data_IF_014458903050
#
_entry.id   IF_014458903050
#
_cell.length_a   1.000
_cell.length_b   1.000
_cell.length_c   1.000
_cell.angle_alpha   90.00
_cell.angle_beta   90.00
_cell.angle_gamma   90.00
#
_symmetry.space_group_name_H-M   'P 1'
#
loop_
_entity.id
_entity.type
_entity.pdbx_description
1 polymer ?
#
# COMPACT_ATOMS: atom_id res chain seq x y z
N UNK A 1 32.61 14.62 2.14
CA UNK A 1 32.22 13.59 0.79
C UNK A 1 31.31 12.91 0.82
N UNK A 2 30.28 14.06 0.44
CA UNK A 2 28.88 13.05 0.38
C UNK A 2 28.89 12.12 -0.97
N UNK A 3 28.28 11.12 -0.90
CA UNK A 3 28.30 9.37 -1.42
C UNK A 3 27.32 10.40 -2.43
N UNK A 4 27.64 10.61 -4.02
CA UNK A 4 26.26 10.16 -4.76
C UNK A 4 25.61 9.32 -5.02
N UNK A 5 25.15 8.71 -3.97
CA UNK A 5 23.90 7.61 -3.58
C UNK A 5 22.84 8.44 -2.62
N UNK A 6 21.89 8.29 -3.46
CA UNK A 6 20.61 8.91 -2.63
C UNK A 6 20.55 7.64 -1.92
N UNK A 7 19.92 7.85 -0.45
CA UNK A 7 19.43 6.74 0.53
C UNK A 7 17.92 7.38 0.87
N UNK A 8 16.98 6.97 0.67
CA UNK A 8 15.63 7.00 1.51
C UNK A 8 15.59 6.57 2.56
N UNK A 9 15.08 6.89 3.58
CA UNK A 9 14.90 5.81 4.69
C UNK A 9 12.82 6.42 4.99
N UNK A 10 12.88 4.31 5.34
CA UNK A 10 11.59 4.08 5.24
C UNK A 10 10.93 3.65 7.04
N UNK A 11 10.05 4.38 7.88
CA UNK A 11 9.74 3.70 9.22
C UNK A 11 8.58 3.23 9.09
N UNK A 12 8.22 2.24 9.71
CA UNK A 12 6.99 1.59 10.09
C UNK A 12 6.42 1.92 10.84
N UNK A 13 5.32 2.79 11.10
CA UNK A 13 4.55 3.40 12.10
C UNK A 13 3.38 2.22 12.68
N UNK A 14 3.86 2.23 14.10
CA UNK A 14 3.07 1.17 15.10
C UNK A 14 2.87 1.76 16.19
N UNK A 15 1.82 1.98 17.09
CA UNK A 15 1.53 2.25 18.23
C UNK A 15 2.84 2.09 19.35
N UNK A 16 3.81 0.91 19.29
CA UNK A 16 4.87 1.07 19.89
C UNK A 16 5.72 1.66 19.55
N UNK A 17 5.74 2.56 18.51
CA UNK A 17 7.19 3.39 18.12
C UNK A 17 7.61 4.82 17.55
N UNK A 18 6.15 4.98 17.42
CA UNK A 18 5.41 5.80 16.67
C UNK A 18 5.81 7.28 17.02
N UNK A 19 6.27 7.38 18.79
CA UNK A 19 6.54 8.16 19.72
C UNK A 19 7.92 9.13 18.84
N UNK A 20 8.55 7.51 18.68
CA UNK A 20 10.08 7.89 17.83
C UNK A 20 10.69 8.58 16.76
N UNK A 21 9.31 9.11 16.22
CA UNK A 21 9.01 9.72 14.47
C UNK A 21 9.83 10.89 14.47
N UNK A 22 9.70 11.79 15.45
CA UNK A 22 10.25 13.15 15.82
C UNK A 22 11.94 12.95 16.08
N UNK A 23 12.53 12.36 16.61
CA UNK A 23 14.07 11.66 17.01
C UNK A 23 14.38 10.93 15.62
N UNK A 24 13.99 10.30 14.95
CA UNK A 24 14.01 9.59 13.85
C UNK A 24 13.87 10.63 12.44
N UNK A 25 13.74 11.93 12.60
CA UNK A 25 14.09 13.01 11.68
C UNK A 25 15.22 13.35 12.23
N UNK A 26 15.52 13.78 13.41
CA UNK A 26 16.94 14.05 13.36
C UNK A 26 18.40 13.24 13.04
N UNK A 27 17.78 11.94 13.37
CA UNK A 27 18.92 10.90 13.16
C UNK A 27 19.32 10.99 11.89
N UNK A 28 17.85 11.15 10.82
CA UNK A 28 17.59 11.15 9.44
C UNK A 28 18.84 12.27 9.11
N UNK A 29 18.50 13.36 9.69
CA UNK A 29 19.46 14.75 9.24
C UNK A 29 20.84 14.71 9.75
N UNK A 30 21.36 13.89 10.81
CA UNK A 30 22.66 13.53 11.37
C UNK A 30 23.20 12.53 10.40
N UNK A 31 22.60 12.07 10.03
CA UNK A 31 23.06 10.99 8.74
C UNK A 31 23.09 11.66 7.41
N UNK A 32 22.87 12.80 6.73
CA UNK A 32 22.76 13.39 5.28
C UNK A 32 21.42 12.54 4.84
N UNK A 33 20.19 12.09 5.33
CA UNK A 33 19.19 12.05 4.60
C UNK A 33 18.20 12.60 4.35
N UNK A 34 18.10 12.56 2.95
CA UNK A 34 16.78 14.07 2.42
C UNK A 34 15.67 13.60 2.72
N UNK A 35 15.34 12.50 2.41
CA UNK A 35 13.96 11.57 1.86
C UNK A 35 13.99 10.47 2.73
N UNK A 36 12.48 10.81 3.39
CA UNK A 36 11.97 9.96 4.37
C UNK A 36 10.40 9.31 4.20
N UNK A 37 10.38 8.36 4.28
CA UNK A 37 8.97 7.59 4.05
C UNK A 37 8.44 7.21 5.42
N UNK A 38 6.45 7.75 5.44
CA UNK A 38 6.29 6.85 7.01
C UNK A 38 4.94 5.67 6.24
N UNK A 39 5.53 4.78 6.64
CA UNK A 39 4.57 3.42 6.23
C UNK A 39 3.81 3.20 6.96
N UNK A 40 2.06 2.71 7.01
CA UNK A 40 1.53 1.87 8.19
C UNK A 40 1.88 0.46 7.69
N UNK A 41 1.33 -0.38 8.91
CA UNK A 41 1.43 -1.73 8.43
C UNK A 41 0.42 -2.48 8.14
N UNK A 42 0.62 -2.00 6.70
CA UNK A 42 -0.98 -1.88 5.64
C UNK A 42 -0.88 -3.73 5.38
N UNK A 43 -0.21 -5.18 5.91
CA UNK A 43 -0.61 -6.22 5.46
C UNK A 43 -0.46 -6.62 7.27
N UNK A 44 -1.88 -7.17 7.32
CA UNK A 44 -2.64 -7.73 8.55
C UNK A 44 -1.96 -9.10 8.35
N UNK A 45 -1.55 -9.67 9.11
CA UNK A 45 -1.41 -11.27 8.42
C UNK A 45 -2.39 -12.50 10.03
N UNK A 46 -2.86 -11.56 10.87
CA UNK A 46 -3.68 -12.44 12.29
C UNK A 46 -4.01 -11.38 13.14
N UNK A 47 -5.22 -11.36 13.80
CA UNK A 47 -6.35 -10.29 14.42
C UNK A 47 -5.57 -10.15 15.48
N UNK A 48 -3.90 -10.76 15.91
CA UNK A 48 -3.20 -9.89 16.94
C UNK A 48 -2.07 -8.79 16.76
N UNK A 49 -2.05 -8.92 15.28
CA UNK A 49 -1.54 -7.59 14.21
C UNK A 49 -2.52 -6.52 14.22
N UNK A 50 -3.92 -6.65 14.28
CA UNK A 50 -4.75 -5.35 14.05
C UNK A 50 -4.31 -4.72 15.50
N UNK A 51 -3.82 -4.94 16.72
CA UNK A 51 -3.95 -3.59 17.64
C UNK A 51 -2.22 -2.92 17.13
N UNK A 52 -1.78 -3.70 16.13
CA UNK A 52 -0.40 -2.63 15.53
C UNK A 52 -0.20 -2.07 14.25
N UNK A 53 -1.62 -1.65 13.81
CA UNK A 53 -1.96 -0.75 13.14
C UNK A 53 -1.95 0.77 13.80
N UNK A 54 -0.88 1.85 12.99
CA UNK A 54 -1.30 3.24 13.66
C UNK A 54 -2.77 4.06 13.07
N UNK A 55 -3.47 3.37 12.16
CA UNK A 55 -4.68 4.08 11.35
C UNK A 55 -5.63 3.59 12.06
N UNK A 56 -6.65 4.35 11.22
CA UNK A 56 -8.28 3.88 11.76
C UNK A 56 -8.78 3.63 10.51
N UNK A 57 -9.59 2.49 10.99
CA UNK A 57 -10.85 1.97 9.68
C UNK A 57 -11.69 2.84 9.21
N UNK A 58 -12.27 2.84 8.13
CA UNK A 58 -13.26 3.81 7.57
C UNK A 58 -14.50 4.03 8.71
N UNK A 59 -14.76 3.94 9.27
CA UNK A 59 -15.77 3.81 10.31
C UNK A 59 -15.29 3.96 11.91
N UNK A 60 -14.17 3.96 11.79
CA UNK A 60 -13.28 4.33 13.15
C UNK A 60 -12.82 5.72 13.23
N UNK A 61 -12.67 6.81 14.81
CA UNK A 61 -12.47 7.49 14.58
C UNK A 61 -10.94 7.30 14.75
N UNK A 62 -10.41 8.95 13.91
CA UNK A 62 -8.93 8.98 13.56
C UNK A 62 -8.35 9.18 15.49
N UNK A 63 -7.45 8.65 15.31
CA UNK A 63 -6.60 8.69 16.56
C UNK A 63 -5.96 10.20 17.10
N UNK A 64 -6.71 11.14 17.42
CA UNK A 64 -5.72 12.36 17.39
C UNK A 64 -4.25 12.66 18.17
N UNK A 65 -4.40 11.71 18.92
CA UNK A 65 -3.16 11.23 19.55
C UNK A 65 -1.99 10.83 18.59
N UNK A 66 -1.99 9.59 17.55
CA UNK A 66 -0.94 8.98 16.49
C UNK A 66 -1.01 10.51 15.44
N UNK A 67 -1.87 10.98 15.03
CA UNK A 67 -1.89 12.06 14.18
C UNK A 67 -0.89 13.50 14.75
N UNK A 68 -1.14 13.91 15.81
CA UNK A 68 -0.63 14.82 16.49
C UNK A 68 1.17 14.49 16.38
N UNK A 69 1.44 13.35 16.68
CA UNK A 69 2.84 12.51 16.42
C UNK A 69 3.89 12.72 15.26
N UNK A 70 2.76 12.11 13.98
CA UNK A 70 2.89 12.39 12.92
C UNK A 70 2.76 13.80 12.02
N UNK A 71 2.18 14.85 12.71
CA UNK A 71 2.19 16.57 12.16
C UNK A 71 3.22 16.75 12.88
N UNK A 72 4.04 16.35 14.52
CA UNK A 72 4.81 16.88 14.73
C UNK A 72 6.00 16.67 13.97
N UNK A 73 6.35 15.34 13.05
CA UNK A 73 7.46 14.76 12.85
C UNK A 73 7.73 15.47 11.43
N UNK A 74 6.19 15.47 10.64
CA UNK A 74 6.12 16.27 9.15
C UNK A 74 6.93 17.23 9.34
N UNK A 75 6.39 18.68 10.84
CA UNK A 75 6.85 19.71 10.81
C UNK A 75 8.49 19.86 11.22
N UNK A 76 9.25 18.70 12.33
CA UNK A 76 10.48 18.61 12.12
C UNK A 76 11.07 18.18 10.31
N UNK A 77 10.99 17.40 10.10
CA UNK A 77 11.24 17.40 8.28
C UNK A 77 11.42 18.47 7.54
N UNK A 78 10.28 19.07 7.96
CA UNK A 78 10.27 20.34 6.92
C UNK A 78 11.68 21.39 7.71
N UNK A 79 11.69 21.70 8.67
CA UNK A 79 12.67 22.37 9.32
C UNK A 79 13.70 21.64 9.72
N UNK A 80 14.28 20.74 9.21
CA UNK A 80 15.69 19.97 8.89
C UNK A 80 15.97 19.87 7.29
N UNK A 81 14.82 20.16 6.38
CA UNK A 81 15.23 20.25 4.86
C UNK A 81 14.51 18.51 4.14
N UNK A 82 14.21 17.93 5.64
CA UNK A 82 14.12 16.81 4.64
C UNK A 82 12.67 16.68 4.06
N UNK A 83 12.55 16.10 2.77
CA UNK A 83 11.35 15.53 1.86
C UNK A 83 11.22 14.75 2.75
N UNK A 84 9.90 14.59 3.76
CA UNK A 84 9.10 13.56 4.35
C UNK A 84 7.37 13.27 3.32
N UNK A 85 7.19 11.74 3.24
CA UNK A 85 6.50 11.57 3.11
C UNK A 85 5.61 10.34 3.86
N UNK A 86 4.36 11.12 4.28
CA UNK A 86 3.53 10.34 5.05
C UNK A 86 2.17 9.44 4.44
N UNK A 87 2.31 8.09 4.49
CA UNK A 87 0.57 7.50 4.13
C UNK A 87 -0.64 7.93 4.72
N UNK A 88 -1.42 8.00 4.26
CA UNK A 88 -2.66 8.54 5.49
C UNK A 88 -3.13 7.53 6.74
N UNK A 89 -3.83 8.33 7.78
CA UNK A 89 -3.92 7.77 8.92
C UNK A 89 -5.63 7.21 9.15
N UNK A 90 -6.54 7.24 7.53
CA UNK A 90 -7.64 7.27 7.92
C UNK A 90 -7.68 6.21 5.89
N UNK A 91 -8.76 4.96 6.43
CA UNK A 91 -9.20 4.41 5.16
C UNK A 91 -10.12 5.35 4.24
N UNK A 92 -9.79 5.61 2.90
CA UNK A 92 -10.52 6.10 1.77
C UNK A 92 -10.20 4.99 0.64
N UNK A 93 -11.04 4.38 0.14
CA UNK A 93 -11.11 3.99 -1.14
C UNK A 93 -10.41 4.98 -2.25
N UNK A 94 -9.10 4.40 -2.75
CA UNK A 94 -8.74 4.57 -4.11
C UNK A 94 -9.05 4.35 -5.21
N UNK A 95 -8.82 5.22 -6.40
CA UNK A 95 -8.86 4.66 -7.32
C UNK A 95 -8.04 3.55 -8.03
N UNK A 96 -6.87 3.44 -7.75
CA UNK A 96 -5.94 2.72 -7.81
C UNK A 96 -5.16 3.06 -6.47
N UNK A 97 -4.69 1.49 -5.76
CA UNK A 97 -3.49 1.56 -5.08
C UNK A 97 -2.18 1.80 -5.41
N UNK A 98 -1.25 2.61 -4.20
CA UNK A 98 0.16 3.35 -4.47
C UNK A 98 1.14 1.66 -4.94
N UNK A 99 0.20 0.70 -5.04
CA UNK A 99 1.63 -0.10 -5.76
C UNK A 99 1.36 0.15 -7.32
N UNK A 100 0.23 0.56 -7.50
CA UNK A 100 0.28 0.56 -9.22
C UNK A 100 0.05 -0.05 -10.19
N UNK A 101 -0.76 -1.13 -10.01
CA UNK A 101 -0.61 -2.97 -10.62
C UNK A 101 -1.08 -2.04 -12.46
N UNK A 102 -1.82 -1.57 -12.32
CA UNK A 102 -1.82 -0.53 -14.44
C UNK A 102 -0.33 -0.67 -14.92
N UNK A 103 0.15 -0.18 -13.67
CA UNK A 103 1.74 0.05 -14.39
C UNK A 103 2.93 -0.56 -14.01
N UNK A 104 2.86 -1.09 -12.85
CA UNK A 104 3.91 -1.74 -12.34
C UNK A 104 3.72 -3.60 -11.99
N UNK A 105 4.60 -4.20 -12.20
CA UNK A 105 4.65 -5.51 -11.94
C UNK A 105 5.36 -6.56 -10.51
N UNK A 106 4.56 -6.75 -10.01
CA UNK A 106 5.84 -7.90 -8.99
C UNK A 106 6.09 -9.34 -9.55
N UNK A 107 7.53 -9.16 -8.95
CA UNK A 107 7.90 -10.74 -9.48
C UNK A 107 8.90 -11.24 -8.70
N UNK A 108 8.58 -12.36 -8.14
CA UNK A 108 8.98 -13.35 -7.09
C UNK A 108 10.03 -13.76 -6.92
N UNK A 109 11.26 -14.25 -5.86
CA UNK A 109 12.11 -15.27 -6.31
C UNK A 109 11.90 -16.53 -7.19
N UNK A 110 10.99 -16.80 -7.18
CA UNK A 110 10.73 -18.22 -8.17
C UNK A 110 10.37 -17.78 -9.97
N UNK A 111 10.35 -16.20 -9.41
CA UNK A 111 10.31 -16.09 -11.33
C UNK A 111 8.55 -15.75 -11.48
N UNK A 112 7.67 -16.04 -10.51
CA UNK A 112 6.26 -15.77 -10.66
C UNK A 112 5.95 -14.24 -10.75
N UNK A 113 4.76 -13.55 -11.68
CA UNK A 113 4.77 -12.33 -12.32
C UNK A 113 3.19 -12.21 -11.57
N UNK A 114 3.40 -11.07 -10.88
CA UNK A 114 1.95 -10.95 -9.86
C UNK A 114 1.69 -9.38 -9.93
N UNK A 115 0.76 -8.94 -9.72
CA UNK A 115 -0.11 -7.21 -10.32
C UNK A 115 0.69 -6.40 -8.76
N UNK A 116 0.77 -7.25 -7.50
CA UNK A 116 1.55 -6.31 -6.37
C UNK A 116 2.11 -7.88 -5.59
N UNK A 117 3.02 -7.15 -4.80
CA UNK A 117 3.92 -8.26 -3.53
C UNK A 117 2.76 -8.21 -2.69
N UNK A 118 1.61 -7.96 -2.23
CA UNK A 118 0.38 -8.50 -1.21
C UNK A 118 -0.45 -9.39 -2.04
N UNK A 119 -0.63 -9.66 -3.29
CA UNK A 119 -0.99 -10.85 -4.27
C UNK A 119 0.10 -12.46 -3.84
N UNK A 120 0.66 -12.13 -3.58
CA UNK A 120 1.97 -13.02 -3.50
C UNK A 120 3.54 -12.90 -2.46
N UNK A 121 2.82 -13.41 -1.58
CA UNK A 121 4.02 -13.26 -0.41
C UNK A 121 4.60 -14.28 0.15
N UNK A 122 5.78 -14.23 0.57
CA UNK A 122 6.01 -15.49 0.67
C UNK A 122 5.80 -16.28 1.30
N UNK A 123 4.73 -16.47 1.64
CA UNK A 123 4.46 -17.60 2.32
C UNK A 123 4.06 -18.69 2.21
N UNK A 124 4.06 -19.96 3.25
CA UNK A 124 4.30 -21.47 3.00
C UNK A 124 2.32 -21.53 2.21
N UNK A 125 2.33 -22.62 1.10
CA UNK A 125 1.64 -22.72 0.99
C UNK A 125 1.04 -21.89 -0.12
N UNK A 126 -0.43 -22.35 -1.24
CA UNK A 126 -1.28 -21.53 -1.93
C UNK A 126 -1.92 -20.42 -1.38
N UNK A 127 -2.38 -20.39 0.10
CA UNK A 127 -3.25 -19.09 1.07
C UNK A 127 -2.25 -18.28 1.79
N UNK A 128 -2.32 -17.04 1.52
CA UNK A 128 -2.11 -16.00 2.31
C UNK A 128 -3.14 -15.36 2.92
N UNK A 129 -2.77 -15.81 4.25
CA UNK A 129 -3.60 -15.12 5.60
C UNK A 129 -3.54 -13.83 5.45
N UNK A 130 -4.89 -12.83 5.67
CA UNK A 130 -4.96 -11.68 5.65
C UNK A 130 -6.45 -11.26 6.62
N UNK A 131 -6.07 -10.34 7.54
CA UNK A 131 -7.49 -9.62 8.07
C UNK A 131 -7.54 -8.21 7.19
N UNK A 132 -8.78 -8.02 7.51
CA UNK A 132 -9.02 -6.52 6.76
C UNK A 132 -10.06 -6.11 7.50
N UNK A 133 -10.39 -5.10 8.13
CA UNK A 133 -11.72 -4.29 9.02
C UNK A 133 -11.94 -5.43 10.17
N UNK A 134 -11.45 -5.90 11.15
CA UNK A 134 -11.73 -6.85 12.25
C UNK A 134 -11.63 -8.41 11.63
N UNK A 135 -11.68 -8.50 10.28
CA UNK A 135 -12.42 -9.72 9.59
C UNK A 135 -11.02 -10.72 9.01
N UNK A 136 -10.43 -11.59 9.25
CA UNK A 136 -9.63 -12.50 8.74
C UNK A 136 -10.18 -13.81 7.86
N UNK A 137 -9.43 -13.81 6.68
CA UNK A 137 -9.62 -14.52 5.68
C UNK A 137 -8.35 -15.31 5.07
N UNK A 138 -8.52 -15.92 4.31
CA UNK A 138 -7.06 -16.27 3.59
C UNK A 138 -7.31 -16.54 1.76
N UNK A 139 -6.48 -15.81 1.25
CA UNK A 139 -6.24 -15.66 0.19
C UNK A 139 -5.71 -15.97 -0.82
N UNK A 140 -5.84 -16.68 -1.91
CA UNK A 140 -4.94 -17.29 -3.16
C UNK A 140 -4.17 -16.48 -3.31
N UNK A 141 -2.88 -16.92 -3.72
CA UNK A 141 -2.11 -16.26 -4.23
C UNK A 141 -2.62 -15.96 -5.40
N UNK A 142 -2.14 -14.93 -6.46
CA UNK A 142 -2.05 -14.32 -7.39
C UNK A 142 -0.75 -14.21 -8.09
N UNK A 143 -0.78 -15.57 -9.84
CA UNK A 143 0.12 -14.67 -10.75
C UNK A 143 -0.38 -15.31 -11.87
N UNK A 144 0.27 -14.45 -12.74
CA UNK A 144 -0.19 -14.33 -14.09
C UNK A 144 0.70 -15.09 -14.90
N UNK A 145 1.61 -15.85 -14.54
CA UNK A 145 2.72 -16.44 -15.15
C UNK A 145 3.56 -16.60 -14.12
N UNK A 146 5.02 -17.05 -15.38
CA UNK A 146 6.82 -17.25 -14.89
C UNK A 146 7.31 -16.67 -15.69
N UNK A 147 8.47 -16.11 -15.50
CA UNK A 147 9.41 -15.26 -16.27
C UNK A 147 10.55 -16.35 -16.78
N UNK A 148 9.95 -17.59 -16.19
CA UNK A 148 11.43 -18.98 -15.90
C UNK A 148 10.47 -19.72 -17.68
N UNK A 149 9.36 -19.25 -17.90
CA UNK A 149 8.43 -20.17 -18.42
C UNK A 149 8.17 -19.16 -19.88
N UNK A 150 8.05 -18.02 -20.12
CA UNK A 150 7.36 -16.49 -20.57
C UNK A 150 8.17 -15.86 -21.19
N UNK A 151 8.30 -14.91 -21.75
CA UNK A 151 8.57 -13.47 -21.65
C UNK A 151 7.86 -12.75 -20.93
N UNK A 152 8.47 -11.97 -19.90
CA UNK A 152 7.65 -10.78 -19.21
C UNK A 152 6.59 -10.09 -19.85
N UNK A 153 7.01 -9.47 -21.42
CA UNK A 153 5.74 -9.38 -22.28
C UNK A 153 4.85 -9.75 -22.45
N UNK A 154 4.66 -11.63 -22.51
CA UNK A 154 3.69 -12.20 -22.99
C UNK A 154 2.92 -12.65 -21.41
N UNK A 155 3.50 -12.39 -20.53
CA UNK A 155 2.49 -12.55 -19.20
C UNK A 155 1.95 -11.03 -19.17
N UNK A 156 2.29 -10.08 -19.08
CA UNK A 156 1.68 -8.61 -19.06
C UNK A 156 0.79 -8.55 -19.70
N UNK A 157 0.76 -9.11 -21.40
CA UNK A 157 -0.55 -9.14 -22.18
C UNK A 157 -1.13 -10.11 -22.08
N UNK A 158 -0.87 -10.80 -21.16
CA UNK A 158 -2.10 -11.82 -20.91
C UNK A 158 -3.33 -11.23 -20.58
N UNK A 159 -4.60 -12.10 -21.32
CA UNK A 159 -5.96 -11.91 -20.91
C UNK A 159 -6.19 -11.59 -19.68
N UNK A 160 -5.50 -12.64 -18.85
CA UNK A 160 -5.85 -12.68 -16.97
C UNK A 160 -5.37 -11.01 -16.57
N UNK A 161 -4.10 -10.87 -16.76
CA UNK A 161 -3.45 -10.08 -16.39
C UNK A 161 -4.52 -8.49 -16.88
N UNK A 162 -4.27 -8.92 -17.93
CA UNK A 162 -5.28 -7.33 -18.81
C UNK A 162 -6.56 -7.24 -17.99
N UNK A 163 -6.91 -8.25 -18.28
CA UNK A 163 -8.91 -8.18 -17.33
C UNK A 163 -8.76 -7.86 -15.61
N UNK A 164 -7.64 -8.29 -15.26
CA UNK A 164 -7.19 -7.49 -13.51
C UNK A 164 -6.87 -6.20 -13.26
N UNK A 165 -6.55 -5.67 -14.43
CA UNK A 165 -5.48 -4.18 -15.07
C UNK A 165 -6.63 -3.27 -14.95
N UNK A 166 -7.30 -3.81 -16.08
CA UNK A 166 -8.97 -3.04 -16.75
C UNK A 166 -9.87 -2.53 -15.90
N UNK A 167 -9.95 -3.09 -14.37
CA UNK A 167 -10.90 -2.79 -13.74
C UNK A 167 -10.00 -1.59 -12.39
N UNK A 168 -8.82 -1.37 -12.73
CA UNK A 168 -8.43 0.05 -12.05
C UNK A 168 -8.52 1.20 -13.07
N UNK A 169 -8.26 0.84 -14.42
CA UNK A 169 -8.33 1.72 -15.34
C UNK A 169 -10.12 1.99 -15.46
N UNK A 170 -10.68 1.78 -15.76
CA UNK A 170 -12.07 1.59 -15.83
C UNK A 170 -12.96 3.06 -14.04
N UNK A 171 -11.55 2.20 -13.27
CA UNK A 171 -12.28 3.42 -12.45
C UNK A 171 -11.65 4.72 -12.18
N UNK A 172 -10.45 5.00 -12.93
CA UNK A 172 -10.24 5.84 -13.49
C UNK A 172 -10.92 7.21 -14.02
N UNK A 173 -11.85 6.38 -14.74
CA UNK A 173 -12.88 7.16 -15.64
C UNK A 173 -14.48 7.62 -14.58
N UNK A 174 -13.83 7.43 -13.35
CA UNK A 174 -14.81 8.00 -11.76
C UNK A 174 -14.28 9.40 -11.54
N UNK A 175 -13.08 9.87 -12.17
CA UNK A 175 -12.17 11.40 -11.71
C UNK A 175 -13.14 11.75 -12.49
N UNK A 176 -14.01 12.78 -12.16
CA UNK A 176 -15.37 13.41 -12.85
C UNK A 176 -16.82 13.79 -12.74
N UNK A 177 -17.45 14.13 -13.20
CA UNK A 177 -18.93 14.26 -12.73
C UNK A 177 -20.10 13.38 -12.90
N UNK A 178 -19.55 11.99 -12.58
CA UNK A 178 -20.19 10.72 -12.65
C UNK A 178 -20.22 10.15 -11.35
N UNK A 179 -20.49 10.60 -10.52
CA UNK A 179 -21.16 10.10 -9.36
C UNK A 179 -22.41 9.84 -8.44
N UNK A 180 -23.30 10.67 -9.99
CA UNK A 180 -24.73 11.22 -8.95
C UNK A 180 -25.65 9.74 -10.13
N UNK A 181 -24.68 9.19 -11.29
CA UNK A 181 -25.46 8.64 -12.23
C UNK A 181 -25.46 6.51 -11.77
N UNK A 182 -24.83 6.40 -10.43
CA UNK A 182 -24.29 4.94 -10.89
C UNK A 182 -24.62 4.66 -9.30
N UNK A 183 -26.06 4.25 -9.21
CA UNK A 183 -27.30 3.41 -8.38
C UNK A 183 -27.36 1.85 -9.25
N UNK A 184 -27.36 1.76 -11.01
CA UNK A 184 -27.32 0.75 -11.49
C UNK A 184 -26.16 0.15 -11.80
N UNK A 185 -24.98 0.60 -11.96
CA UNK A 185 -23.46 0.37 -12.90
C UNK A 185 -22.48 0.11 -11.72
N UNK A 186 -22.78 0.15 -10.61
CA UNK A 186 -21.69 -0.14 -9.32
C UNK A 186 -20.67 -1.00 -9.24
N UNK A 187 -21.33 -2.09 -9.87
CA UNK A 187 -20.71 -3.25 -9.86
C UNK A 187 -19.51 -3.32 -10.98
N UNK A 188 -19.26 -2.59 -11.86
CA UNK A 188 -18.73 -2.18 -13.14
C UNK A 188 -17.05 -1.86 -13.19
N UNK A 189 -17.56 -0.80 -11.99
CA UNK A 189 -16.32 0.25 -11.36
C UNK A 189 -15.86 -0.63 -9.63
N UNK A 190 -16.30 -1.77 -9.45
CA UNK A 190 -15.29 -3.01 -8.41
C UNK A 190 -14.47 -2.85 -8.41
N UNK A 191 -13.14 -2.55 -7.66
CA UNK A 191 -11.54 -3.42 -7.99
C UNK A 191 -11.42 -4.43 -8.08
N UNK A 192 -10.24 -5.65 -8.62
CA UNK A 192 -10.14 -6.50 -8.32
C UNK A 192 -10.70 -7.30 -6.79
N UNK A 193 -11.71 -8.62 -6.81
CA UNK A 193 -12.14 -8.92 -5.59
C UNK A 193 -10.77 -9.10 -4.86
N UNK A 194 -9.57 -9.48 -4.97
CA UNK A 194 -8.24 -9.73 -4.54
C UNK A 194 -7.90 -8.51 -3.71
N UNK A 195 -8.39 -7.48 -4.38
CA UNK A 195 -7.74 -6.12 -3.66
C UNK A 195 -8.79 -5.53 -2.66
N UNK A 196 -10.66 -5.50 -2.95
CA UNK A 196 -11.39 -5.43 -2.22
C UNK A 196 -10.73 -5.40 -0.80
N UNK A 197 -10.17 -6.23 0.31
CA UNK A 197 -9.80 -6.52 1.62
C UNK A 197 -8.56 -6.25 1.40
N UNK A 198 -7.72 -5.31 0.83
CA UNK A 198 -6.22 -4.73 0.86
C UNK A 198 -6.34 -3.05 1.82
N UNK A 199 -5.44 -3.28 2.46
CA UNK A 199 -5.27 -1.78 2.82
C UNK A 199 -4.92 -1.03 1.90
N UNK A 200 -4.12 -1.34 1.32
CA UNK A 200 -3.14 -0.50 0.06
C UNK A 200 -4.45 0.55 -0.54
N UNK A 201 -5.68 -0.41 -1.37
CA UNK A 201 -6.41 0.41 -2.25
C UNK A 201 -7.01 1.25 -0.92
N UNK A 202 -7.08 1.50 0.26
CA UNK A 202 -7.51 2.65 1.41
C UNK A 202 -6.78 3.24 1.43
N UNK A 203 -5.14 3.61 0.82
CA UNK A 203 -4.41 4.71 0.63
C UNK A 203 -3.69 4.66 2.49
N UNK A 204 -3.86 3.23 3.05
CA UNK A 204 -3.29 3.61 4.55
C UNK A 204 -2.04 2.34 4.38
#
# INVERSE_FOLDING_TARGET
MGSDVRVIASFIMLPMNIHELPEFMELCSGLGIEEVTLDNLSYVLSRNMITWRAFSDPYEEESKHVKRIVDMAMRRAKELGIKAFSYSLTCWELIECPEKPTETVFINVNGEVSPCVFLNLPVNGHEIPRCFMGRCFKLGKVSFGNINDKHLIDVWLSKDYIDFRVKFSRRSLLEGELMNLVEDYAFEYLPPQQCISCYRLYGV
#
